data_IF_979672713894
#
_entry.id   IF_979672713894
#
_cell.length_a   1.000
_cell.length_b   1.000
_cell.length_c   1.000
_cell.angle_alpha   90.00
_cell.angle_beta   90.00
_cell.angle_gamma   90.00
#
_symmetry.space_group_name_H-M   'P 1'
#
loop_
_entity.id
_entity.type
_entity.pdbx_description
1 polymer ?
#
# COMPACT_ATOMS: atom_id res chain seq x y z
N UNK A 1 8.87 -17.45 16.31
CA UNK A 1 9.35 -16.34 15.54
C UNK A 1 8.25 -16.02 15.04
N UNK A 2 7.39 -14.94 15.24
CA UNK A 2 6.59 -14.15 14.28
C UNK A 2 7.11 -12.91 13.78
N UNK A 3 7.74 -13.10 12.76
CA UNK A 3 7.81 -12.08 11.79
C UNK A 3 6.62 -10.87 11.80
N UNK A 4 6.18 -10.15 12.78
CA UNK A 4 5.89 -8.70 12.73
C UNK A 4 6.27 -8.16 11.70
N UNK A 5 5.98 -8.27 10.65
CA UNK A 5 6.34 -7.40 8.97
C UNK A 5 6.31 -5.75 9.19
N UNK A 6 7.15 -5.31 9.77
CA UNK A 6 7.46 -3.72 10.19
C UNK A 6 7.39 -2.78 8.53
N UNK A 7 7.10 -3.84 7.41
CA UNK A 7 6.76 -3.11 6.25
C UNK A 7 5.82 -3.59 5.70
N UNK A 8 4.44 -4.26 6.17
CA UNK A 8 3.49 -4.07 5.63
C UNK A 8 2.60 -2.96 6.22
N UNK A 9 1.65 -2.50 5.61
CA UNK A 9 0.35 -1.66 5.95
C UNK A 9 -0.91 -1.91 5.61
N UNK A 10 -1.76 -1.94 6.27
CA UNK A 10 -3.25 -2.76 6.79
C UNK A 10 -4.17 -1.34 6.22
N UNK A 11 -4.63 -1.91 4.74
CA UNK A 11 -5.44 -0.76 4.24
C UNK A 11 -6.89 -1.23 4.15
N UNK A 12 -7.17 -2.59 4.59
CA UNK A 12 -8.35 -3.38 4.63
C UNK A 12 -9.43 -2.38 5.18
N UNK A 13 -10.64 -2.10 4.60
CA UNK A 13 -12.19 -1.77 4.72
C UNK A 13 -12.01 -0.16 4.53
N UNK A 14 -10.70 0.61 4.30
CA UNK A 14 -10.73 1.76 3.80
C UNK A 14 -11.28 2.08 2.42
N UNK A 15 -12.16 3.29 2.23
CA UNK A 15 -12.12 3.71 0.86
C UNK A 15 -10.83 4.35 0.05
N UNK A 16 -11.23 4.03 -1.38
CA UNK A 16 -10.10 4.29 -2.03
C UNK A 16 -9.39 5.26 -1.99
N UNK A 17 -10.19 6.81 -1.75
CA UNK A 17 -9.18 8.27 -1.22
C UNK A 17 -8.33 8.06 0.23
N UNK A 18 -9.21 7.41 1.32
CA UNK A 18 -8.33 7.27 2.72
C UNK A 18 -7.09 6.02 2.24
N UNK A 19 -7.13 5.24 1.29
CA UNK A 19 -6.11 4.51 0.71
C UNK A 19 -4.80 4.77 0.42
N UNK A 20 -4.99 5.93 -0.87
CA UNK A 20 -4.31 6.36 -1.34
C UNK A 20 -3.54 7.63 -0.27
N UNK A 21 -3.99 8.45 0.23
CA UNK A 21 -3.26 9.15 1.50
C UNK A 21 -2.31 8.18 2.48
N UNK A 22 -2.83 7.20 2.81
CA UNK A 22 -2.12 6.11 4.14
C UNK A 22 -1.19 5.91 3.50
N UNK A 23 -1.06 5.01 2.32
CA UNK A 23 -0.10 5.02 1.39
C UNK A 23 1.22 6.48 1.31
N UNK A 24 1.05 7.13 0.54
CA UNK A 24 1.57 8.65 0.51
C UNK A 24 2.16 8.82 1.96
N UNK A 25 1.25 8.85 3.07
CA UNK A 25 2.10 9.26 3.78
C UNK A 25 3.04 8.65 4.33
N UNK A 26 2.45 6.65 4.54
CA UNK A 26 3.68 5.77 4.92
C UNK A 26 5.12 5.94 3.86
N UNK A 27 5.01 6.42 2.76
CA UNK A 27 6.14 6.71 1.97
C UNK A 27 7.17 7.90 1.76
N UNK A 28 6.39 8.63 2.85
CA UNK A 28 7.38 9.76 3.55
C UNK A 28 7.89 9.87 4.50
N UNK A 29 9.31 10.54 4.14
CA UNK A 29 10.57 9.91 4.84
C UNK A 29 11.22 8.35 4.54
N UNK A 30 10.26 7.74 3.45
CA UNK A 30 11.08 6.51 2.90
C UNK A 30 12.60 6.60 1.76
N UNK A 31 13.60 6.06 2.08
CA UNK A 31 14.51 6.21 1.48
C UNK A 31 13.32 5.85 -0.26
N UNK A 32 14.40 5.93 -1.49
CA UNK A 32 14.03 6.21 -2.73
C UNK A 32 14.25 4.40 -3.24
N UNK A 33 15.41 4.36 -2.77
CA UNK A 33 15.68 2.76 -2.95
C UNK A 33 15.35 1.72 -2.12
N UNK A 34 14.48 2.60 -0.90
CA UNK A 34 13.78 1.40 0.05
C UNK A 34 12.84 0.15 -0.64
N UNK A 35 13.08 -1.00 -0.17
CA UNK A 35 12.15 -2.08 -0.34
C UNK A 35 10.76 -1.49 -0.41
N UNK A 36 9.96 -2.04 -2.25
CA UNK A 36 8.62 -1.70 -1.63
C UNK A 36 7.63 -1.84 -0.47
N UNK A 37 7.07 -0.79 -0.10
CA UNK A 37 5.99 -1.36 1.13
C UNK A 37 4.55 -2.09 0.54
N UNK A 38 4.63 -2.89 1.63
CA UNK A 38 3.38 -3.84 1.29
C UNK A 38 2.39 -3.67 1.57
N UNK A 39 1.28 -3.33 0.67
CA UNK A 39 0.03 -2.79 0.74
C UNK A 39 -1.26 -3.86 0.73
N UNK A 40 -1.76 -4.54 2.39
CA UNK A 40 -2.71 -5.44 2.16
C UNK A 40 -4.30 -3.99 1.86
N UNK A 41 -4.92 -4.77 0.56
CA UNK A 41 -6.18 -4.39 0.84
C UNK A 41 -7.66 -5.62 0.71
N UNK A 42 -8.33 -4.98 0.60
CA UNK A 42 -9.55 -5.65 0.21
C UNK A 42 -9.44 -6.11 -1.21
N UNK A 43 -9.90 -7.47 -1.36
CA UNK A 43 -10.23 -7.77 -2.84
C UNK A 43 -10.92 -6.58 -3.28
N UNK A 44 -11.84 -6.30 -3.03
CA UNK A 44 -13.23 -5.46 -4.21
C UNK A 44 -12.32 -3.61 -4.23
N UNK A 45 -11.15 -3.20 -3.96
CA UNK A 45 -10.16 -2.40 -3.87
C UNK A 45 -10.05 -2.73 -5.62
N UNK A 46 -10.25 -1.57 -6.94
CA UNK A 46 -9.86 -1.17 -7.80
C UNK A 46 -8.23 -0.85 -7.90
N UNK A 47 -7.55 -1.77 -8.00
CA UNK A 47 -6.03 -1.51 -8.30
C UNK A 47 -5.33 -0.51 -8.82
N UNK A 48 -6.39 -1.15 -10.16
CA UNK A 48 -6.21 0.03 -11.33
C UNK A 48 -5.78 1.39 -11.39
N UNK A 49 -7.13 1.78 -10.36
CA UNK A 49 -7.76 3.12 -10.33
C UNK A 49 -6.83 4.05 -9.26
N UNK A 50 -6.09 2.99 -8.19
CA UNK A 50 -5.48 3.32 -6.62
C UNK A 50 -4.42 3.49 -7.64
N UNK A 51 -3.46 2.58 -8.56
CA UNK A 51 -2.01 2.97 -8.92
C UNK A 51 -1.83 4.33 -9.40
N UNK A 52 -3.15 4.70 -10.52
CA UNK A 52 -3.28 5.76 -10.97
C UNK A 52 -3.09 6.90 -10.37
N UNK A 53 -3.71 6.94 -9.27
CA UNK A 53 -4.17 7.81 -8.12
C UNK A 53 -2.81 8.29 -7.49
N UNK A 54 -1.77 6.98 -7.19
CA UNK A 54 -0.78 7.09 -6.56
C UNK A 54 0.53 7.69 -7.68
N UNK A 55 0.20 7.25 -8.79
CA UNK A 55 1.43 7.92 -10.01
C UNK A 55 2.68 7.43 -9.81
N UNK A 56 4.05 8.15 -9.78
CA UNK A 56 5.10 7.21 -9.60
C UNK A 56 5.29 6.54 -8.15
N UNK A 57 4.58 6.96 -7.36
CA UNK A 57 4.54 6.52 -6.09
C UNK A 57 3.92 4.64 -6.09
N UNK A 58 3.51 4.79 -7.11
CA UNK A 58 3.05 2.95 -7.26
C UNK A 58 4.15 2.06 -7.25
N UNK A 59 5.30 2.76 -8.19
CA UNK A 59 6.21 1.44 -8.17
C UNK A 59 6.98 1.23 -6.95
N UNK A 60 6.22 2.13 -5.86
CA UNK A 60 7.28 1.75 -4.24
C UNK A 60 6.43 1.14 -3.43
N UNK A 61 5.22 0.46 -3.75
CA UNK A 61 4.35 -0.34 -3.01
C UNK A 61 3.69 -2.08 -4.04
N UNK A 62 4.05 -2.37 -3.09
CA UNK A 62 3.41 -4.08 -3.45
C UNK A 62 2.17 -3.86 -2.98
N UNK A 63 1.60 -4.02 -3.95
CA UNK A 63 -0.37 -4.40 -3.43
C UNK A 63 -0.52 -5.76 -3.33
N UNK A 64 -0.86 -6.04 -2.05
CA UNK A 64 -1.32 -7.53 -1.85
C UNK A 64 -2.73 -7.96 -1.17
N UNK A 65 -3.33 -8.63 -1.99
CA UNK A 65 -4.96 -9.23 -1.44
C UNK A 65 -4.54 -9.62 -0.15
N UNK A 66 -5.63 -9.63 0.73
CA UNK A 66 -5.48 -10.58 1.34
C UNK A 66 -6.22 -11.68 1.26
N UNK A 67 -5.38 -13.04 1.53
CA UNK A 67 -6.46 -14.85 1.42
C UNK A 67 -7.71 -14.12 2.46
N UNK A 68 -8.11 -14.93 1.86
CA UNK A 68 -10.32 -15.18 2.01
C UNK A 68 -10.06 -15.62 3.61
#
# INVERSE_FOLDING_TARGET
MKRSNANTIDCNGLSPAPTVLRIKQALTGRARDAHPLDILLDPACDTSSLARSLGKLADRVRLVARPA
#
